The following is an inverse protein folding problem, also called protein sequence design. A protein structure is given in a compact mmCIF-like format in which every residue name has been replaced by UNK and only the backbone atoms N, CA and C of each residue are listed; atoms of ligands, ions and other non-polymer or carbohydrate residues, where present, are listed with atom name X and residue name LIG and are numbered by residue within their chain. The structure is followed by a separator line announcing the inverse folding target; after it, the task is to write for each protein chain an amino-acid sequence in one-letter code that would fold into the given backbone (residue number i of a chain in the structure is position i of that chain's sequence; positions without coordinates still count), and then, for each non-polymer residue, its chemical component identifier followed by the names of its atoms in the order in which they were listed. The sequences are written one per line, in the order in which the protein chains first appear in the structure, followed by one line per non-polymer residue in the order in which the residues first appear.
data_IF_952659989017
#
_entry.id   IF_952659989017
#
_cell.length_a   1.000
_cell.length_b   1.000
_cell.length_c   1.000
_cell.angle_alpha   90.00
_cell.angle_beta   90.00
_cell.angle_gamma   90.00
#
_symmetry.space_group_name_H-M   'P 1'
#
loop_
_entity.id
_entity.type
_entity.pdbx_description
1 polymer ?
#
# COMPACT_ATOMS: atom_id res chain seq x y z
N UNK A 1 72.64 -8.69 44.23
CA UNK A 1 74.07 -8.31 44.35
C UNK A 1 74.88 -9.59 43.51
N UNK A 2 75.69 -9.17 42.49
CA UNK A 2 76.17 -9.90 42.07
C UNK A 2 76.63 -11.41 41.46
N UNK A 3 76.43 -11.64 40.23
CA UNK A 3 77.22 -12.69 39.64
C UNK A 3 76.62 -13.11 38.14
N UNK A 4 76.27 -12.40 37.84
CA UNK A 4 75.93 -12.50 35.93
C UNK A 4 77.37 -12.27 35.83
N UNK A 5 77.45 -12.79 34.36
CA UNK A 5 78.56 -12.11 33.50
C UNK A 5 80.25 -13.34 33.42
N UNK A 6 79.45 -14.96 34.11
CA UNK A 6 80.74 -15.63 32.92
C UNK A 6 80.84 -17.18 31.99
N UNK A 7 79.00 -16.59 31.81
CA UNK A 7 78.76 -17.60 31.24
C UNK A 7 78.41 -17.76 29.69
N UNK A 8 78.94 -16.28 29.28
CA UNK A 8 78.88 -16.28 27.77
C UNK A 8 80.39 -16.01 27.17
N UNK A 9 81.27 -16.59 27.23
CA UNK A 9 82.44 -16.29 26.70
C UNK A 9 82.59 -17.61 26.31
N UNK A 10 82.24 -18.93 26.04
CA UNK A 10 82.38 -20.10 25.95
C UNK A 10 82.43 -21.07 24.39
N UNK A 11 81.09 -20.24 24.15
CA UNK A 11 80.17 -20.85 22.83
C UNK A 11 81.20 -20.13 21.27
N UNK A 12 82.36 -19.27 21.28
CA UNK A 12 82.91 -19.05 20.31
C UNK A 12 84.45 -19.28 19.93
N UNK A 13 84.90 -21.14 20.47
CA UNK A 13 85.71 -21.24 20.36
C UNK A 13 85.98 -23.37 20.35
N UNK A 14 84.50 -23.16 19.96
CA UNK A 14 84.76 -25.02 19.51
C UNK A 14 84.25 -24.97 17.96
N UNK A 15 83.72 -24.21 17.34
CA UNK A 15 83.47 -24.07 15.93
C UNK A 15 84.82 -23.97 15.44
N UNK A 16 85.75 -23.50 15.16
CA UNK A 16 86.77 -23.08 14.36
C UNK A 16 88.10 -24.08 14.60
N UNK A 17 88.12 -25.39 15.46
CA UNK A 17 88.66 -26.66 15.70
C UNK A 17 88.30 -27.80 15.03
N UNK A 18 87.79 -27.78 13.94
CA UNK A 18 87.48 -28.91 13.08
C UNK A 18 87.67 -28.75 11.40
N UNK A 19 88.58 -27.98 11.50
CA UNK A 19 88.20 -27.34 9.84
C UNK A 19 90.06 -28.12 9.59
N UNK A 20 90.62 -28.59 10.20
CA UNK A 20 92.10 -29.27 9.40
C UNK A 20 92.77 -30.73 9.80
N UNK A 21 91.75 -31.14 9.23
CA UNK A 21 92.47 -32.76 9.12
C UNK A 21 91.69 -34.29 8.26
N UNK A 22 91.33 -33.32 7.38
CA UNK A 22 91.46 -34.33 6.32
C UNK A 22 92.07 -33.96 5.21
N UNK A 23 93.17 -34.11 5.34
CA UNK A 23 94.27 -34.46 3.57
C UNK A 23 94.22 -36.01 3.31
N UNK A 24 94.29 -36.20 2.02
CA UNK A 24 94.33 -37.36 1.24
C UNK A 24 92.95 -37.98 0.73
N UNK A 25 92.79 -37.51 -1.10
CA UNK A 25 91.84 -38.68 -1.43
C UNK A 25 91.87 -37.47 -2.72
N UNK A 26 92.26 -37.34 -3.71
CA UNK A 26 92.27 -39.08 -5.12
C UNK A 26 91.06 -38.23 -5.89
N UNK A 27 92.42 -37.80 -7.03
CA UNK A 27 91.75 -37.37 -8.14
C UNK A 27 91.13 -37.95 -9.05
N UNK A 28 89.39 -37.34 -9.69
CA UNK A 28 88.54 -37.08 -10.79
C UNK A 28 88.46 -36.14 -11.00
N UNK A 29 88.68 -35.34 -12.52
CA UNK A 29 88.25 -34.31 -12.68
C UNK A 29 87.10 -34.21 -13.26
N UNK A 30 85.70 -33.46 -12.79
CA UNK A 30 84.70 -33.18 -12.71
C UNK A 30 84.51 -32.13 -14.34
N UNK A 31 84.28 -32.56 -15.00
CA UNK A 31 83.83 -31.23 -16.45
C UNK A 31 83.58 -30.14 -16.16
N UNK A 32 83.64 -29.15 -16.49
CA UNK A 32 83.47 -27.65 -16.28
C UNK A 32 82.07 -27.18 -16.62
N UNK A 33 81.38 -26.22 -15.27
CA UNK A 33 80.09 -26.09 -15.24
C UNK A 33 79.51 -25.62 -16.48
N UNK A 34 78.14 -25.64 -17.11
CA UNK A 34 77.91 -25.48 -18.53
C UNK A 34 77.69 -23.50 -18.31
N UNK A 35 78.43 -22.63 -18.74
CA UNK A 35 77.97 -21.07 -18.38
C UNK A 35 76.47 -20.87 -18.19
N UNK A 36 76.16 -19.92 -17.76
CA UNK A 36 75.41 -19.60 -17.12
C UNK A 36 74.72 -18.72 -18.70
N UNK A 37 73.00 -18.82 -18.59
CA UNK A 37 72.17 -18.54 -19.54
C UNK A 37 71.76 -16.73 -18.87
N UNK A 38 72.32 -16.26 -20.48
CA UNK A 38 71.80 -14.58 -19.64
C UNK A 38 70.10 -14.60 -19.49
N UNK A 39 70.29 -13.34 -18.53
CA UNK A 39 68.82 -13.00 -17.66
C UNK A 39 67.81 -12.73 -18.81
N UNK A 40 66.69 -13.27 -18.48
CA UNK A 40 65.50 -12.61 -19.19
C UNK A 40 64.91 -11.61 -18.76
N UNK A 41 65.08 -10.98 -20.10
CA UNK A 41 63.82 -9.97 -19.81
C UNK A 41 62.81 -9.29 -19.27
N UNK A 42 62.98 -8.24 -18.51
CA UNK A 42 61.50 -8.52 -17.72
C UNK A 42 60.50 -7.90 -18.28
N UNK A 43 59.54 -8.77 -18.03
CA UNK A 43 57.96 -8.92 -18.74
C UNK A 43 57.43 -7.61 -18.48
N UNK A 44 56.85 -6.82 -19.49
CA UNK A 44 56.07 -5.82 -19.33
C UNK A 44 55.12 -5.78 -18.79
N UNK A 45 54.80 -4.34 -17.95
CA UNK A 45 53.99 -4.26 -16.98
C UNK A 45 52.44 -4.59 -17.97
N UNK A 46 51.01 -5.11 -16.59
CA UNK A 46 49.53 -5.17 -17.12
C UNK A 46 49.26 -4.03 -17.69
N UNK A 47 48.48 -4.29 -18.98
CA UNK A 47 48.12 -2.88 -18.96
C UNK A 47 46.70 -2.42 -17.81
N UNK A 48 46.24 -0.80 -18.38
CA UNK A 48 45.30 -1.16 -17.10
C UNK A 48 43.98 -1.55 -17.76
N UNK A 49 42.72 -2.04 -16.88
CA UNK A 49 41.65 -2.59 -16.93
C UNK A 49 40.83 -2.07 -17.60
N UNK A 50 40.20 -2.75 -18.50
CA UNK A 50 39.24 -2.16 -19.89
C UNK A 50 37.93 -1.44 -19.18
N UNK A 51 37.26 -0.52 -19.91
CA UNK A 51 36.35 0.28 -19.33
C UNK A 51 34.95 -0.74 -19.02
N UNK A 52 34.25 -0.78 -17.58
CA UNK A 52 32.86 -1.22 -17.63
C UNK A 52 32.44 -1.31 -18.62
N UNK A 53 31.85 -2.91 -19.24
CA UNK A 53 30.34 -3.06 -20.40
C UNK A 53 29.65 -2.29 -19.66
N UNK A 54 28.66 -2.00 -20.89
CA UNK A 54 27.65 -1.38 -21.07
C UNK A 54 26.66 -1.77 -20.12
N UNK A 55 25.51 -1.11 -19.40
CA UNK A 55 24.43 -2.05 -18.27
C UNK A 55 23.60 -2.55 -19.30
N UNK A 56 22.69 -3.77 -19.36
CA UNK A 56 22.78 -4.88 -19.66
C UNK A 56 21.15 -4.06 -20.09
N UNK A 57 19.81 -4.74 -21.13
CA UNK A 57 18.82 -4.16 -20.75
C UNK A 57 18.06 -4.36 -19.84
N UNK A 58 17.18 -3.35 -19.48
CA UNK A 58 16.00 -3.77 -18.18
C UNK A 58 15.58 -5.38 -18.56
N UNK A 59 15.38 -6.21 -17.85
CA UNK A 59 14.61 -7.69 -17.67
C UNK A 59 13.07 -7.00 -18.43
N UNK A 60 12.41 -8.25 -18.89
CA UNK A 60 11.05 -8.14 -18.90
C UNK A 60 10.48 -7.93 -17.85
N UNK A 61 9.65 -6.44 -17.38
CA UNK A 61 9.13 -6.22 -16.41
C UNK A 61 8.10 -7.09 -15.85
N UNK A 62 8.25 -7.55 -14.30
CA UNK A 62 7.34 -8.87 -14.29
C UNK A 62 5.86 -8.33 -14.30
N UNK A 63 4.91 -9.04 -15.30
CA UNK A 63 3.65 -9.09 -16.03
C UNK A 63 3.75 -10.44 -14.73
N UNK A 64 2.95 -9.54 -13.42
CA UNK A 64 2.17 -10.67 -12.74
C UNK A 64 0.68 -10.55 -13.00
N UNK A 65 1.17 -11.72 -14.22
CA UNK A 65 -0.47 -12.00 -14.82
C UNK A 65 -1.62 -12.41 -13.37
N UNK A 66 -2.45 -12.07 -13.86
CA UNK A 66 -3.59 -12.69 -12.62
C UNK A 66 -4.09 -13.67 -12.58
N UNK A 67 -3.06 -14.46 -12.08
CA UNK A 67 -3.71 -16.22 -12.26
C UNK A 67 -4.15 -16.38 -10.62
N UNK A 68 -5.51 -16.35 -11.19
CA UNK A 68 -6.65 -16.61 -9.83
C UNK A 68 -7.05 -15.05 -9.66
N UNK A 69 -7.95 -14.42 -9.96
CA UNK A 69 -9.37 -13.74 -9.58
C UNK A 69 -9.89 -15.00 -9.47
N UNK A 70 -10.98 -14.97 -8.47
CA UNK A 70 -12.44 -15.40 -8.18
C UNK A 70 -13.21 -15.47 -9.21
N UNK A 71 -13.09 -15.20 -10.24
CA UNK A 71 -13.96 -14.58 -11.10
C UNK A 71 -13.93 -16.35 -12.36
N UNK A 72 -12.66 -17.19 -11.76
CA UNK A 72 -12.43 -18.31 -12.95
C UNK A 72 -13.01 -19.53 -11.90
N UNK A 73 -13.64 -19.28 -11.00
CA UNK A 73 -14.25 -20.54 -9.94
C UNK A 73 -15.93 -19.33 -9.73
N UNK A 74 -15.97 -18.26 -9.70
CA UNK A 74 -17.27 -17.96 -9.43
C UNK A 74 -18.29 -16.86 -9.65
N UNK A 75 -17.55 -16.51 -11.19
CA UNK A 75 -18.56 -15.73 -12.57
C UNK A 75 -19.41 -16.62 -12.52
N UNK A 76 -20.71 -15.63 -13.31
CA UNK A 76 -21.76 -16.12 -13.79
C UNK A 76 -21.36 -17.63 -14.81
N UNK A 77 -21.60 -18.39 -14.45
CA UNK A 77 -21.79 -19.85 -14.84
C UNK A 77 -20.56 -20.53 -15.32
N UNK A 78 -19.56 -20.48 -14.15
CA UNK A 78 -18.26 -20.94 -13.71
C UNK A 78 -18.97 -22.45 -12.35
N UNK A 79 -17.60 -23.09 -12.07
CA UNK A 79 -18.56 -24.31 -12.11
C UNK A 79 -18.93 -24.15 -10.01
N UNK A 80 -18.59 -23.10 -10.05
CA UNK A 80 -19.21 -22.67 -8.38
C UNK A 80 -19.89 -20.87 -8.22
N UNK A 81 -20.23 -20.66 -9.61
CA UNK A 81 -20.95 -19.84 -9.80
C UNK A 81 -21.31 -18.99 -8.20
N UNK A 82 -21.28 -17.76 -8.19
CA UNK A 82 -22.03 -17.20 -6.69
C UNK A 82 -22.48 -16.04 -6.72
N UNK A 83 -23.12 -16.08 -7.47
CA UNK A 83 -24.34 -15.06 -7.88
C UNK A 83 -25.35 -14.75 -7.11
N UNK A 84 -25.76 -16.22 -6.50
CA UNK A 84 -26.71 -16.27 -5.68
C UNK A 84 -26.41 -15.33 -4.60
N UNK A 85 -24.97 -15.97 -4.17
CA UNK A 85 -24.57 -15.64 -2.51
C UNK A 85 -23.84 -14.30 -2.35
N UNK A 86 -23.86 -14.10 -3.40
CA UNK A 86 -23.23 -12.01 -3.50
C UNK A 86 -24.57 -11.15 -3.97
N UNK A 87 -25.65 -11.94 -4.11
CA UNK A 87 -27.07 -10.76 -4.39
C UNK A 87 -27.11 -10.55 -3.07
N UNK A 88 -26.56 -9.39 -2.38
CA UNK A 88 -27.06 -8.36 -1.71
C UNK A 88 -28.23 -7.76 -1.84
N UNK A 89 -28.68 -7.08 -1.42
CA UNK A 89 -29.99 -6.36 -1.37
C UNK A 89 -29.35 -5.25 -2.38
N UNK A 90 -30.08 -4.47 -3.28
CA UNK A 90 -29.73 -3.72 -4.39
C UNK A 90 -29.31 -2.32 -3.41
N UNK A 91 -28.11 -1.88 -3.76
CA UNK A 91 -28.44 -0.40 -3.54
C UNK A 91 -28.86 0.64 -3.91
N UNK A 92 -29.27 1.67 -2.93
CA UNK A 92 -30.30 2.83 -3.66
C UNK A 92 -28.98 3.71 -4.85
N UNK A 93 -29.26 3.48 -5.95
CA UNK A 93 -28.86 4.65 -6.90
C UNK A 93 -29.33 6.06 -6.38
N UNK A 94 -28.28 6.73 -5.91
CA UNK A 94 -27.85 7.92 -6.04
C UNK A 94 -27.52 9.09 -6.93
N UNK A 95 -28.37 9.81 -7.37
CA UNK A 95 -28.21 10.84 -8.65
C UNK A 95 -28.47 12.69 -8.88
N UNK A 96 -28.33 13.19 -9.70
CA UNK A 96 -28.68 14.41 -9.60
C UNK A 96 -28.52 15.36 -8.55
N UNK A 97 -27.03 15.33 -8.09
CA UNK A 97 -26.82 16.30 -7.14
C UNK A 97 -26.47 17.53 -7.46
N UNK A 98 -27.19 18.23 -6.83
CA UNK A 98 -27.30 19.82 -7.17
C UNK A 98 -26.73 20.86 -5.67
N UNK A 99 -25.55 21.29 -5.52
CA UNK A 99 -25.36 22.01 -4.13
C UNK A 99 -25.93 23.85 -4.08
N UNK A 100 -26.42 24.15 -3.24
CA UNK A 100 -27.20 25.50 -3.18
C UNK A 100 -26.40 26.26 -1.68
N UNK A 101 -26.99 27.42 -1.78
CA UNK A 101 -26.67 28.26 -0.37
C UNK A 101 -28.21 28.99 -0.22
N UNK A 102 -29.03 28.86 1.05
CA UNK A 102 -30.30 29.65 1.49
C UNK A 102 -30.00 30.04 2.73
N UNK A 103 -30.20 31.19 2.88
CA UNK A 103 -30.19 31.77 4.45
C UNK A 103 -29.22 31.51 4.85
N UNK A 104 -28.26 31.17 4.55
CA UNK A 104 -26.65 30.77 5.80
C UNK A 104 -26.69 29.53 5.72
N UNK A 105 -27.70 28.59 5.62
CA UNK A 105 -27.65 26.73 5.13
C UNK A 105 -26.80 26.52 4.02
N UNK A 106 -26.58 25.15 3.91
CA UNK A 106 -25.98 24.66 2.70
C UNK A 106 -27.08 23.75 2.91
N UNK A 107 -27.77 23.84 0.91
CA UNK A 107 -29.07 22.89 0.56
C UNK A 107 -28.07 21.98 -0.71
N UNK A 108 -28.85 20.63 -0.43
CA UNK A 108 -28.45 19.45 -1.64
C UNK A 108 -29.46 19.01 -1.55
N UNK A 109 -29.73 19.19 -2.96
CA UNK A 109 -30.61 17.71 -3.95
C UNK A 109 -30.36 16.81 -4.35
N UNK A 110 -30.77 15.86 -4.51
CA UNK A 110 -30.55 14.38 -5.31
C UNK A 110 -31.74 14.16 -5.49
N UNK A 111 -31.83 12.76 -6.49
CA UNK A 111 -32.72 11.69 -6.59
C UNK A 111 -32.57 10.49 -5.94
N UNK A 112 -33.12 9.32 -5.84
CA UNK A 112 -32.85 7.87 -5.53
C UNK A 112 -33.83 7.25 -5.90
N UNK A 113 -33.21 6.06 -6.75
CA UNK A 113 -34.09 5.13 -6.87
C UNK A 113 -33.27 3.75 -6.91
N UNK A 114 -34.01 2.14 -7.15
CA UNK A 114 -34.20 1.37 -6.75
C UNK A 114 -34.32 0.70 -8.29
N UNK A 115 -33.29 -0.08 -9.12
CA UNK A 115 -33.59 -0.70 -10.38
C UNK A 115 -34.12 0.67 -11.35
N UNK A 116 -33.85 1.66 -11.30
CA UNK A 116 -34.52 2.83 -12.19
C UNK A 116 -35.59 2.99 -11.42
N UNK A 117 -36.57 2.24 -10.31
CA UNK A 117 -37.89 3.68 -9.78
C UNK A 117 -37.43 4.05 -8.73
N UNK A 118 -38.27 5.27 -8.72
CA UNK A 118 -38.06 6.25 -7.72
C UNK A 118 -38.60 5.59 -6.48
N UNK A 119 -37.56 6.19 -5.53
CA UNK A 119 -37.66 5.62 -3.87
C UNK A 119 -38.47 6.48 -3.37
N UNK A 120 -39.77 6.81 -2.41
CA UNK A 120 -40.36 7.76 -1.82
C UNK A 120 -40.31 7.54 -0.40
N UNK A 121 -39.73 7.03 0.28
CA UNK A 121 -39.76 6.30 1.37
C UNK A 121 -39.09 6.99 2.50
N UNK A 122 -37.65 7.58 2.28
CA UNK A 122 -36.78 7.71 2.98
C UNK A 122 -36.63 9.43 3.54
N UNK A 123 -36.42 9.86 4.27
CA UNK A 123 -36.93 11.43 5.35
C UNK A 123 -36.00 11.51 6.37
N UNK A 124 -34.80 10.80 6.13
CA UNK A 124 -33.94 11.29 7.91
C UNK A 124 -32.66 10.96 7.23
N UNK A 125 -31.74 12.06 7.62
CA UNK A 125 -30.54 11.96 7.58
C UNK A 125 -30.00 11.65 9.14
N UNK A 126 -29.04 10.84 9.29
CA UNK A 126 -28.08 10.11 10.37
C UNK A 126 -26.63 10.80 10.35
N UNK A 127 -26.58 11.30 9.44
CA UNK A 127 -24.78 11.49 9.22
C UNK A 127 -24.89 12.43 7.92
N UNK A 128 -23.94 13.51 8.29
CA UNK A 128 -23.79 14.27 7.45
C UNK A 128 -22.00 15.29 7.80
N UNK A 129 -21.00 13.86 7.11
CA UNK A 129 -19.61 14.70 7.34
C UNK A 129 -19.43 15.67 6.03
N UNK A 130 -18.72 16.35 6.24
CA UNK A 130 -17.77 17.21 5.43
C UNK A 130 -15.85 16.75 5.34
N UNK A 131 -15.01 16.89 4.98
CA UNK A 131 -14.05 17.10 4.75
C UNK A 131 -13.34 17.91 3.91
N UNK A 132 -12.09 18.82 4.61
CA UNK A 132 -11.75 19.88 3.77
C UNK A 132 -10.32 19.53 2.88
N UNK A 133 -10.28 17.87 3.18
CA UNK A 133 -8.33 17.69 2.53
C UNK A 133 -7.60 17.30 4.28
N UNK A 134 -7.98 17.48 4.97
CA UNK A 134 -7.51 16.74 6.14
C UNK A 134 -8.04 17.13 7.53
N UNK A 135 -9.43 18.34 7.26
CA UNK A 135 -10.36 18.29 8.93
C UNK A 135 -11.40 17.66 8.55
N UNK A 136 -12.22 16.71 9.02
CA UNK A 136 -13.46 16.52 9.44
C UNK A 136 -14.58 16.91 10.49
N UNK A 137 -15.32 17.62 9.41
CA UNK A 137 -16.83 18.09 10.15
C UNK A 137 -17.82 17.42 10.20
N UNK A 138 -18.45 17.27 11.41
CA UNK A 138 -19.72 16.68 11.59
C UNK A 138 -20.85 17.65 11.80
N UNK A 139 -21.77 17.80 11.07
CA UNK A 139 -23.15 18.09 10.78
C UNK A 139 -24.11 17.66 10.91
N UNK A 140 -23.90 16.27 11.63
CA UNK A 140 -25.68 15.05 12.01
C UNK A 140 -26.51 15.81 12.67
N UNK A 141 -26.29 16.71 13.89
CA UNK A 141 -26.93 17.81 14.50
C UNK A 141 -27.92 18.83 13.64
N UNK A 142 -27.15 19.08 12.47
CA UNK A 142 -27.43 20.46 11.62
C UNK A 142 -28.22 20.07 10.18
N UNK A 143 -28.52 18.82 10.02
CA UNK A 143 -29.14 18.48 9.24
C UNK A 143 -29.82 17.79 8.76
N UNK A 144 -31.05 18.34 8.41
CA UNK A 144 -31.99 17.25 8.25
C UNK A 144 -32.62 17.45 6.69
N UNK A 145 -33.92 16.53 6.46
CA UNK A 145 -34.15 15.91 5.04
C UNK A 145 -35.55 16.11 5.08
N UNK A 146 -35.89 16.31 3.61
CA UNK A 146 -36.97 16.77 2.92
C UNK A 146 -37.22 15.84 1.78
N UNK A 147 -38.81 15.01 1.64
CA UNK A 147 -38.63 14.30 0.49
C UNK A 147 -39.78 15.17 -0.21
N UNK A 148 -39.15 15.33 -1.44
CA UNK A 148 -40.08 16.59 -2.98
C UNK A 148 -40.89 15.61 -3.28
N UNK A 149 -40.94 14.34 -3.22
CA UNK A 149 -41.78 13.16 -4.48
C UNK A 149 -40.88 13.15 -5.02
N UNK A 150 -41.48 11.99 -6.22
CA UNK A 150 -41.05 11.53 -6.99
C UNK A 150 -39.28 10.79 -7.03
N UNK A 151 -38.78 10.50 -6.14
CA UNK A 151 -37.31 9.98 -5.41
C UNK A 151 -36.92 11.21 -5.63
N UNK A 152 -36.95 12.20 -5.32
CA UNK A 152 -36.42 13.44 -4.91
C UNK A 152 -36.27 13.93 -3.70
N UNK A 153 -34.82 14.26 -3.02
CA UNK A 153 -34.82 14.85 -2.08
C UNK A 153 -34.45 15.89 -1.77
N UNK A 154 -34.21 16.72 -0.59
CA UNK A 154 -33.41 17.86 0.21
C UNK A 154 -32.91 18.04 1.10
N UNK A 155 -31.22 18.03 1.37
CA UNK A 155 -31.10 17.99 2.87
C UNK A 155 -30.44 18.98 2.96
N UNK A 156 -31.23 19.76 4.11
CA UNK A 156 -30.74 21.61 4.55
C UNK A 156 -29.58 21.19 5.82
N UNK A 157 -28.41 21.88 5.50
CA UNK A 157 -27.76 21.87 6.94
C UNK A 157 -27.58 23.48 7.71
N UNK A 158 -28.02 23.51 8.14
CA UNK A 158 -28.13 24.74 9.23
C UNK A 158 -26.76 25.38 9.17
N UNK A 159 -26.69 26.76 8.65
CA UNK A 159 -25.55 27.33 9.01
C UNK A 159 -24.00 27.51 8.40
N UNK A 160 -24.13 25.92 7.32
CA UNK A 160 -23.01 25.38 6.55
C UNK A 160 -22.98 26.19 4.91
N UNK A 161 -23.90 27.43 5.37
CA UNK A 161 -23.22 28.02 3.91
C UNK A 161 -21.74 28.21 3.00
N UNK A 162 -21.08 28.51 4.67
CA UNK A 162 -19.62 29.08 4.68
C UNK A 162 -18.50 27.57 3.73
N UNK A 163 -19.58 26.41 3.45
CA UNK A 163 -18.55 25.55 3.29
C UNK A 163 -18.46 25.19 1.89
N UNK A 164 -19.43 26.02 1.30
CA UNK A 164 -19.86 26.18 -0.16
C UNK A 164 -18.55 26.86 -0.93
N UNK A 165 -17.88 27.61 0.00
CA UNK A 165 -16.42 28.44 -0.52
C UNK A 165 -15.42 27.92 -0.40
N UNK A 166 -15.14 25.86 0.34
CA UNK A 166 -14.18 25.49 0.67
C UNK A 166 -14.27 24.28 -0.13
N UNK A 167 -13.46 23.65 -1.22
CA UNK A 167 -13.32 22.37 -1.55
C UNK A 167 -13.32 21.61 -0.72
N UNK A 168 -14.59 20.44 -0.43
CA UNK A 168 -15.24 19.75 0.42
C UNK A 168 -15.68 18.25 -0.25
N UNK A 169 -15.33 17.17 0.55
CA UNK A 169 -16.08 15.86 0.10
C UNK A 169 -17.03 15.89 0.89
N UNK A 170 -18.45 15.49 0.84
CA UNK A 170 -19.48 15.44 1.37
C UNK A 170 -19.69 13.72 1.58
N UNK A 171 -19.94 13.57 2.75
CA UNK A 171 -20.50 11.92 3.07
C UNK A 171 -21.95 12.29 3.85
N UNK A 172 -22.76 11.59 3.25
CA UNK A 172 -24.68 11.48 3.89
C UNK A 172 -24.60 10.26 4.10
N UNK A 173 -25.23 9.76 5.68
CA UNK A 173 -26.39 8.92 5.64
C UNK A 173 -27.48 9.19 5.95
N UNK A 174 -28.47 8.41 4.83
CA UNK A 174 -29.73 8.70 5.22
C UNK A 174 -30.49 7.23 5.67
N UNK A 175 -31.54 7.49 5.92
CA UNK A 175 -32.55 6.16 6.37
C UNK A 175 -33.81 6.40 5.69
N UNK A 176 -34.72 5.50 5.58
CA UNK A 176 -36.54 5.28 5.85
C UNK A 176 -36.80 5.45 6.94
N UNK A 177 -37.08 6.14 7.60
CA UNK A 177 -37.82 5.75 9.08
C UNK A 177 -38.23 5.02 9.86
N UNK A 178 -39.62 4.94 9.11
CA UNK A 178 -40.79 4.02 8.96
C UNK A 178 -40.71 2.74 8.29
N UNK A 179 -39.70 2.17 7.59
CA UNK A 179 -39.60 0.80 6.76
C UNK A 179 -39.27 -0.24 8.46
N UNK A 180 -40.25 -0.87 8.70
CA UNK A 180 -40.56 -2.05 9.54
C UNK A 180 -39.12 -2.97 8.78
N UNK A 181 -37.61 -2.98 8.93
CA UNK A 181 -36.33 -3.93 8.83
C UNK A 181 -36.59 -5.25 9.67
N UNK A 182 -36.34 -6.51 9.35
CA UNK A 182 -35.69 -7.36 10.68
C UNK A 182 -34.48 -6.86 11.36
N UNK A 183 -33.82 -6.07 11.08
CA UNK A 183 -32.96 -4.98 11.70
C UNK A 183 -32.29 -3.77 10.91
N UNK A 184 -32.85 -2.69 11.65
CA UNK A 184 -32.64 -1.22 11.51
C UNK A 184 -31.66 -0.56 10.66
N UNK A 185 -30.48 -1.21 9.91
CA UNK A 185 -29.42 -1.36 9.13
C UNK A 185 -29.88 -1.70 7.39
N UNK A 186 -31.05 -2.23 6.95
CA UNK A 186 -31.71 -2.77 5.84
C UNK A 186 -31.83 -1.58 5.07
N UNK A 187 -32.52 -0.28 5.56
CA UNK A 187 -33.07 1.10 5.19
C UNK A 187 -32.00 2.15 5.16
N UNK A 188 -30.60 1.73 4.97
CA UNK A 188 -29.72 2.95 5.25
C UNK A 188 -28.68 2.61 3.59
N UNK A 189 -29.32 3.99 3.15
CA UNK A 189 -27.67 4.67 2.07
C UNK A 189 -27.08 5.22 2.58
N UNK A 190 -25.57 4.94 2.22
CA UNK A 190 -24.54 6.07 2.20
C UNK A 190 -24.48 6.68 0.83
N UNK A 191 -23.88 8.00 0.41
CA UNK A 191 -23.50 8.71 -0.51
C UNK A 191 -22.63 9.54 -0.20
N UNK A 192 -21.70 9.65 -0.87
CA UNK A 192 -20.62 10.78 -1.14
C UNK A 192 -20.72 12.16 -2.62
N UNK A 193 -20.27 13.18 -2.35
CA UNK A 193 -20.31 14.14 -3.16
C UNK A 193 -19.34 15.26 -3.21
N UNK A 194 -18.72 15.84 -4.02
CA UNK A 194 -17.53 16.77 -4.04
C UNK A 194 -18.12 17.86 -4.21
N UNK A 195 -17.94 19.19 -3.45
CA UNK A 195 -18.75 20.28 -3.71
C UNK A 195 -18.05 21.78 -2.78
N UNK A 196 -17.20 22.36 -3.58
CA UNK A 196 -17.53 23.00 -4.84
C UNK A 196 -16.62 21.64 -5.62
N UNK A 197 -15.37 21.53 -5.38
CA UNK A 197 -14.22 20.39 -6.01
C UNK A 197 -14.21 19.32 -4.76
N UNK A 198 -13.31 18.63 -5.55
CA UNK A 198 -12.29 17.45 -4.64
C UNK A 198 -11.44 17.82 -3.67
N UNK A 199 -11.33 17.93 -2.78
CA UNK A 199 -10.51 18.44 -1.63
C UNK A 199 -9.32 17.32 -1.81
N UNK A 200 -9.12 16.67 -2.35
CA UNK A 200 -8.09 15.38 -2.26
C UNK A 200 -7.09 15.67 -3.73
N UNK A 201 -7.75 16.91 -4.73
CA UNK A 201 -7.20 16.63 -5.97
C UNK A 201 -5.87 16.61 -6.42
N UNK A 202 -5.16 17.42 -5.31
CA UNK A 202 -3.43 17.74 -5.49
C UNK A 202 -2.95 16.30 -4.36
N UNK A 203 -3.34 15.29 -3.65
CA UNK A 203 -3.26 14.40 -3.61
C UNK A 203 -2.85 13.18 -4.06
N UNK A 204 -2.26 12.58 -4.15
CA UNK A 204 -1.66 11.30 -5.36
C UNK A 204 -3.05 10.64 -5.70
N UNK A 205 -3.31 10.47 -6.54
CA UNK A 205 -5.01 9.59 -7.23
C UNK A 205 -5.54 8.56 -6.26
N UNK A 206 -6.41 8.29 -5.53
CA UNK A 206 -6.51 7.30 -4.52
C UNK A 206 -6.16 5.75 -5.75
N UNK A 207 -5.12 5.09 -5.32
CA UNK A 207 -4.33 4.32 -5.91
C UNK A 207 -5.48 2.83 -5.63
N UNK A 208 -6.69 2.97 -5.54
CA UNK A 208 -7.58 1.88 -5.94
C UNK A 208 -9.00 2.16 -6.02
N UNK A 209 -9.28 1.86 -7.24
CA UNK A 209 -10.50 1.88 -7.72
C UNK A 209 -11.87 1.03 -7.49
N UNK A 210 -12.92 1.24 -8.30
CA UNK A 210 -13.83 0.08 -7.52
C UNK A 210 -14.18 -1.20 -8.36
N UNK A 211 -13.48 -1.43 -9.27
CA UNK A 211 -13.26 -2.16 -9.98
C UNK A 211 -12.83 -3.50 -9.56
N UNK A 212 -11.66 -3.01 -8.64
CA UNK A 212 -10.51 -4.03 -7.88
C UNK A 212 -11.02 -4.55 -6.69
N UNK A 213 -12.12 -3.69 -5.98
CA UNK A 213 -13.13 -3.79 -4.76
C UNK A 213 -14.19 -4.62 -5.26
N UNK A 214 -14.77 -4.89 -6.57
CA UNK A 214 -16.10 -5.66 -6.76
C UNK A 214 -15.65 -7.05 -7.29
N UNK A 215 -14.38 -7.24 -7.83
CA UNK A 215 -13.60 -7.91 -8.16
C UNK A 215 -13.81 -9.37 -6.77
N UNK A 216 -13.75 -8.66 -5.91
CA UNK A 216 -14.54 -9.95 -4.75
C UNK A 216 -15.47 -9.56 -3.63
N UNK A 217 -15.90 -8.50 -3.50
CA UNK A 217 -17.13 -7.49 -2.73
C UNK A 217 -18.65 -7.75 -3.58
N UNK A 218 -18.30 -7.89 -4.80
CA UNK A 218 -19.17 -7.72 -5.92
C UNK A 218 -19.75 -6.16 -5.84
N UNK A 219 -20.59 -5.87 -6.72
CA UNK A 219 -20.94 -4.54 -7.17
C UNK A 219 -21.82 -3.60 -5.86
N UNK A 220 -22.44 -4.86 -5.14
CA UNK A 220 -22.75 -3.99 -3.96
C UNK A 220 -21.65 -4.03 -2.61
N UNK A 221 -20.57 -4.40 -2.89
CA UNK A 221 -19.44 -3.69 -1.99
C UNK A 221 -19.37 -4.07 -0.71
N UNK A 222 -19.08 -3.17 0.47
CA UNK A 222 -18.45 -3.68 1.29
C UNK A 222 -19.57 -3.01 2.58
N UNK A 223 -20.06 -3.84 3.84
CA UNK A 223 -20.87 -3.28 4.44
C UNK A 223 -20.28 -3.14 5.81
N UNK A 224 -19.49 -1.88 5.97
CA UNK A 224 -18.77 -1.04 7.42
C UNK A 224 -19.28 -0.16 7.66
N UNK A 225 -19.31 0.35 9.52
CA UNK A 225 -20.07 1.38 10.24
C UNK A 225 -21.71 1.31 10.11
N UNK A 226 -21.91 0.28 9.63
CA UNK A 226 -23.50 0.15 9.84
C UNK A 226 -24.05 0.15 8.70
N UNK A 227 -23.92 0.22 7.40
CA UNK A 227 -24.43 0.47 6.12
C UNK A 227 -23.33 -0.21 5.19
N UNK A 228 -23.93 0.22 3.90
CA UNK A 228 -23.45 -0.54 2.71
C UNK A 228 -22.75 0.71 1.88
N UNK A 229 -21.42 -0.08 1.30
CA UNK A 229 -20.67 1.09 0.61
C UNK A 229 -20.74 0.53 -1.20
N UNK A 230 -21.10 0.88 -2.12
CA UNK A 230 -20.94 0.47 -3.51
C UNK A 230 -19.49 0.44 -3.63
N UNK A 231 -19.29 -0.55 -4.69
CA UNK A 231 -17.85 -0.98 -5.10
C UNK A 231 -17.41 -0.02 -6.16
N UNK A 232 -18.31 0.49 -6.62
CA UNK A 232 -18.27 1.21 -7.88
C UNK A 232 -17.93 2.93 -7.70
N UNK A 233 -17.76 3.01 -5.99
CA UNK A 233 -17.39 4.26 -5.53
C UNK A 233 -15.97 4.25 -5.12
N UNK A 234 -15.63 2.88 -4.97
CA UNK A 234 -14.13 3.09 -4.80
C UNK A 234 -13.61 3.18 -3.15
N UNK A 235 -12.58 3.41 -2.91
CA UNK A 235 -12.18 4.19 -1.69
C UNK A 235 -12.71 5.78 -1.28
N UNK A 236 -13.11 6.29 -2.24
CA UNK A 236 -13.75 7.80 -2.43
C UNK A 236 -14.50 8.00 -1.20
N UNK A 237 -15.54 7.45 -0.63
CA UNK A 237 -16.60 7.71 0.26
C UNK A 237 -15.71 7.47 2.02
N UNK A 238 -14.77 6.85 1.88
CA UNK A 238 -13.56 6.30 3.40
C UNK A 238 -13.03 7.37 3.32
N UNK A 239 -12.40 8.28 2.07
CA UNK A 239 -11.60 9.61 2.53
C UNK A 239 -12.18 10.57 3.22
N UNK A 240 -13.66 10.41 3.31
CA UNK A 240 -13.69 11.44 3.83
C UNK A 240 -13.63 11.57 5.93
N UNK A 241 -13.34 9.86 5.88
CA UNK A 241 -12.97 9.87 7.48
C UNK A 241 -11.60 9.73 7.50
N UNK A 242 -11.23 8.48 6.44
CA UNK A 242 -9.95 8.15 6.73
C UNK A 242 -8.63 9.03 5.62
N UNK A 243 -9.07 9.60 5.31
CA UNK A 243 -8.10 10.77 4.81
C UNK A 243 -7.81 12.41 5.38
N UNK A 244 -8.54 12.14 6.82
CA UNK A 244 -8.75 12.78 8.04
C UNK A 244 -6.85 12.46 8.42
N UNK A 245 -6.62 14.14 8.43
CA UNK A 245 -5.53 14.39 9.24
C UNK A 245 -5.33 14.68 10.62
N UNK A 246 -6.53 15.57 11.05
CA UNK A 246 -6.73 16.07 12.23
C UNK A 246 -7.78 15.02 12.96
N UNK A 247 -8.13 14.83 14.09
CA UNK A 247 -8.27 13.67 15.18
C UNK A 247 -9.77 13.80 15.55
N UNK A 248 -10.75 14.34 14.69
CA UNK A 248 -12.33 14.19 15.83
C UNK A 248 -12.70 13.03 15.95
N UNK A 249 -12.31 12.40 15.66
CA UNK A 249 -12.64 10.54 16.00
C UNK A 249 -11.45 10.02 16.88
N UNK A 250 -10.38 11.10 16.96
CA UNK A 250 -8.77 9.99 17.24
C UNK A 250 -7.84 10.32 16.23
N UNK A 251 -6.81 9.58 16.56
CA UNK A 251 -5.80 9.24 15.44
C UNK A 251 -6.95 8.43 14.55
N UNK A 252 -7.11 8.69 13.48
CA UNK A 252 -7.81 8.09 12.89
C UNK A 252 -6.86 7.10 11.29
N UNK A 253 -6.84 5.49 11.74
CA UNK A 253 -5.92 4.59 10.67
C UNK A 253 -5.91 5.03 9.09
N UNK A 254 -5.54 5.38 8.23
CA UNK A 254 -5.44 5.67 7.16
C UNK A 254 -6.40 4.75 6.25
N UNK A 255 -6.77 5.03 5.06
CA UNK A 255 -7.75 4.09 4.46
C UNK A 255 -6.29 2.89 4.14
N UNK A 256 -5.57 3.20 3.61
CA UNK A 256 -4.39 1.97 3.11
C UNK A 256 -3.97 1.34 4.85
N UNK A 257 -4.00 1.89 5.68
CA UNK A 257 -3.48 1.22 6.89
C UNK A 257 -4.72 -0.13 7.19
N UNK A 258 -5.80 0.51 6.85
CA UNK A 258 -7.14 0.03 7.58
C UNK A 258 -7.43 -1.17 6.84
N UNK A 259 -7.38 -0.70 5.21
CA UNK A 259 -7.42 -2.05 4.18
C UNK A 259 -6.37 -3.36 4.33
N UNK A 260 -5.20 -2.61 4.25
CA UNK A 260 -4.31 -3.91 4.16
C UNK A 260 -3.45 -3.77 5.93
N UNK A 261 -4.42 -3.72 6.62
CA UNK A 261 -4.37 -4.47 7.92
C UNK A 261 -5.25 -5.92 8.24
N UNK A 262 -6.66 -5.66 7.44
CA UNK A 262 -7.41 -5.97 7.25
C UNK A 262 -7.48 -7.48 6.40
N UNK A 263 -6.78 -7.22 4.93
CA UNK A 263 -6.78 -8.10 4.36
C UNK A 263 -5.19 -8.76 4.81
N UNK A 264 -4.34 -8.40 5.72
CA UNK A 264 -3.21 -8.86 5.80
C UNK A 264 -3.70 -9.77 6.75
N UNK A 265 -4.52 -9.96 7.60
CA UNK A 265 -4.70 -10.96 8.44
C UNK A 265 -4.28 -10.20 9.79
N UNK A 266 -3.60 -9.12 9.88
CA UNK A 266 -3.11 -8.30 11.28
C UNK A 266 -4.14 -7.95 12.56
N UNK A 267 -5.22 -7.55 11.97
CA UNK A 267 -6.26 -6.87 12.59
C UNK A 267 -7.12 -7.53 12.93
N UNK A 268 -7.13 -8.68 12.25
CA UNK A 268 -8.81 -9.21 12.45
C UNK A 268 -8.24 -11.16 11.87
N UNK A 269 -8.57 -12.54 12.17
CA UNK A 269 -8.44 -13.74 11.44
C UNK A 269 -9.38 -13.57 10.24
N UNK A 270 -8.59 -13.08 9.31
CA UNK A 270 -9.48 -13.64 7.42
C UNK A 270 -8.58 -14.30 6.56
N UNK A 271 -9.35 -15.14 6.05
CA UNK A 271 -8.75 -15.82 5.11
C UNK A 271 -8.80 -15.12 3.56
N UNK A 272 -7.81 -14.27 3.45
CA UNK A 272 -7.26 -13.65 2.19
C UNK A 272 -7.28 -14.82 0.97
N UNK A 273 -8.19 -14.46 0.16
CA UNK A 273 -8.21 -15.63 -1.28
C UNK A 273 -7.17 -15.09 -1.77
N UNK A 274 -6.11 -14.77 -1.55
CA UNK A 274 -4.86 -14.52 -3.09
C UNK A 274 -3.60 -14.09 -2.49
N UNK A 275 -2.81 -14.13 -2.89
CA UNK A 275 -1.23 -13.93 -2.42
C UNK A 275 -1.50 -12.89 -1.98
N UNK A 276 -0.98 -12.31 -0.46
CA UNK A 276 -0.78 -10.75 0.50
C UNK A 276 -0.12 -9.90 -0.66
N UNK A 277 1.24 -10.55 -1.66
CA UNK A 277 2.02 -9.53 -1.86
C UNK A 277 1.95 -9.31 -3.40
N UNK A 278 0.75 -9.70 -3.96
CA UNK A 278 -0.13 -9.55 -5.18
C UNK A 278 -0.55 -7.84 -5.08
N UNK A 279 -0.05 -7.02 -4.69
CA UNK A 279 -0.39 -5.46 -4.91
C UNK A 279 -1.74 -5.04 -6.27
N UNK A 280 -1.32 -5.85 -7.63
CA UNK A 280 -2.63 -5.79 -8.87
C UNK A 280 -3.27 -6.38 -8.51
N UNK A 281 -3.89 -6.96 -7.32
CA UNK A 281 -5.46 -7.09 -7.27
C UNK A 281 -6.30 -6.25 -6.23
N UNK A 282 -5.59 -5.04 -5.94
CA UNK A 282 -6.47 -3.67 -5.26
C UNK A 282 -5.36 -2.24 -6.16
N UNK A 283 -4.30 -2.66 -6.82
CA UNK A 283 -3.93 -1.57 -6.92
C UNK A 283 -3.35 -1.94 -9.02
N UNK A 284 -4.62 -1.69 -9.56
CA UNK A 284 -4.51 -1.95 -10.98
C UNK A 284 -3.11 -1.17 -11.59
N UNK A 285 -2.87 -1.92 -12.91
CA UNK A 285 -2.10 -1.45 -14.19
C UNK A 285 -2.87 -0.17 -14.71
N UNK A 286 -3.75 -0.72 -15.52
CA UNK A 286 -4.49 0.37 -16.51
C UNK A 286 -4.69 1.44 -16.12
N UNK A 287 -4.96 1.59 -14.45
CA UNK A 287 -5.36 2.72 -13.81
C UNK A 287 -4.24 3.67 -13.57
N UNK A 288 -2.87 3.20 -13.65
CA UNK A 288 -1.38 3.38 -13.51
C UNK A 288 -1.19 3.70 -11.59
N UNK A 289 -2.20 2.96 -10.82
CA UNK A 289 -2.37 2.53 -9.53
C UNK A 289 -1.26 1.80 -9.06
N UNK A 290 -0.89 0.57 -10.05
CA UNK A 290 0.33 -0.41 -9.50
C UNK A 290 1.45 0.31 -9.58
N UNK A 291 1.57 1.52 -10.69
CA UNK A 291 3.09 2.20 -10.66
C UNK A 291 3.27 3.33 -9.75
N UNK A 292 2.33 3.71 -9.51
CA UNK A 292 1.71 4.68 -7.77
C UNK A 292 2.21 3.65 -6.30
N UNK A 293 2.04 3.13 -6.50
CA UNK A 293 2.03 1.62 -5.68
C UNK A 293 3.50 1.19 -5.45
N UNK A 294 4.21 0.84 -6.76
CA UNK A 294 5.44 0.18 -6.33
C UNK A 294 6.68 1.49 -6.57
N UNK A 295 6.43 2.82 -6.86
CA UNK A 295 7.20 3.81 -6.70
C UNK A 295 7.02 4.44 -5.28
N UNK A 296 6.26 3.92 -3.91
CA UNK A 296 6.16 4.32 -2.55
C UNK A 296 7.06 4.34 -2.18
N UNK A 297 8.35 5.02 -1.64
CA UNK A 297 9.30 5.04 -0.51
C UNK A 297 8.66 4.25 0.65
N UNK A 298 9.40 3.60 1.69
CA UNK A 298 9.48 3.09 2.83
C UNK A 298 9.01 3.56 3.40
N UNK A 299 7.35 3.63 3.89
CA UNK A 299 6.57 4.79 4.53
C UNK A 299 5.54 3.75 5.72
N UNK A 300 4.97 4.25 6.46
CA UNK A 300 3.80 4.18 7.10
C UNK A 300 2.78 2.89 6.13
N UNK A 301 2.64 3.10 5.07
CA UNK A 301 1.93 1.88 4.09
C UNK A 301 2.75 0.54 3.73
N UNK A 302 3.86 0.78 4.30
CA UNK A 302 4.44 -0.78 4.21
C UNK A 302 4.40 -1.17 5.58
N UNK A 303 4.44 -0.92 6.56
CA UNK A 303 4.37 -1.05 8.00
C UNK A 303 2.94 -1.88 8.21
N UNK A 304 2.06 -1.29 7.36
CA UNK A 304 0.40 -2.12 7.55
C UNK A 304 0.54 -3.65 7.07
N UNK A 305 1.81 -4.41 6.63
CA UNK A 305 1.26 -5.20 6.34
C UNK A 305 2.94 -6.39 7.29
N UNK A 306 4.09 -5.05 7.76
CA UNK A 306 5.43 -5.33 7.78
C UNK A 306 5.03 -5.42 9.36
N UNK A 307 4.19 -4.48 9.70
CA UNK A 307 4.40 -4.12 11.21
C UNK A 307 5.77 -3.13 11.18
N UNK A 308 6.66 -3.11 12.12
CA UNK A 308 7.46 -2.44 12.31
C UNK A 308 9.01 -2.18 11.26
N UNK A 309 9.65 -1.53 11.87
CA UNK A 309 11.25 -1.71 11.25
C UNK A 309 12.00 -2.94 11.76
N UNK A 310 12.03 -3.44 12.96
CA UNK A 310 12.32 -4.93 13.02
C UNK A 310 11.89 -5.99 12.49
N UNK A 311 10.51 -6.13 11.61
CA UNK A 311 10.52 -7.33 10.35
C UNK A 311 10.86 -7.44 9.62
N UNK A 312 11.97 -6.30 8.89
CA UNK A 312 13.09 -5.87 8.05
C UNK A 312 14.36 -6.99 8.47
N UNK A 313 14.64 -6.30 9.25
CA UNK A 313 16.17 -7.19 10.65
C UNK A 313 16.21 -8.36 10.04
N UNK A 314 15.75 -9.25 9.42
CA UNK A 314 16.05 -10.57 9.13
C UNK A 314 16.68 -10.73 7.56
N UNK A 315 16.06 -9.46 6.78
CA UNK A 315 16.53 -9.81 5.34
C UNK A 315 17.53 -8.81 5.08
N UNK A 316 18.35 -7.75 6.39
CA UNK A 316 19.15 -6.73 6.07
C UNK A 316 20.10 -7.32 7.01
N UNK A 317 20.66 -8.93 8.20
CA UNK A 317 21.29 -9.46 8.76
C UNK A 317 22.19 -9.77 6.83
N UNK A 318 23.05 -9.40 6.97
CA UNK A 318 24.06 -10.32 6.33
C UNK A 318 23.97 -11.78 5.93
#
# INVERSE_FOLDING_TARGET
MYQFHKRFRWAWSILVMFTLAFAMGGCDGKDGAPGQDGLDGLDGGEGPPGPPGPEGPPGPGASVTPLESCGVCHDQGSFADATEYHALPPIEAVSNFDFGTNNGDLVVTFALADGGLPLTSYDEVMRAYVNNGGTVTDYRDFATMANNGDGNYTITIAGAAAEAAVDNRWLFRIRDSVAEAETDREFRTYFYADFPNNPFAEAPPLAVGGDECAACHGPEGIRVHGSHFIASDGGEPCLTCHGATDGRFGEVASLGQVTHEYHSGLRDEITYPTYMTNCSVCHSADAGFLAAANTMPVSQGCFTCHGDMNSWAEYFTP
#
